data_IF_228982547500
#
_entry.id   IF_228982547500
#
_cell.length_a   1.000
_cell.length_b   1.000
_cell.length_c   1.000
_cell.angle_alpha   90.00
_cell.angle_beta   90.00
_cell.angle_gamma   90.00
#
_symmetry.space_group_name_H-M   'P 1'
#
loop_
_entity.id
_entity.type
_entity.pdbx_description
1 polymer ?
#
# COMPACT_ATOMS: atom_id res chain seq x y z
N UNK A 1 11.74 -20.81 -4.40
CA UNK A 1 11.09 -19.65 -5.48
C UNK A 1 12.27 -19.41 -6.41
N UNK A 2 11.40 -19.88 -7.92
CA UNK A 2 12.71 -19.35 -8.99
C UNK A 2 12.83 -18.50 -9.20
N UNK A 3 13.97 -18.00 -8.98
CA UNK A 3 14.84 -16.06 -9.40
C UNK A 3 13.40 -15.92 -10.90
N UNK A 4 13.38 -14.72 -10.98
CA UNK A 4 12.86 -14.07 -12.34
C UNK A 4 14.41 -14.03 -13.08
N UNK A 5 14.66 -14.73 -14.35
CA UNK A 5 15.79 -14.66 -14.94
C UNK A 5 15.84 -13.58 -15.56
N UNK A 6 16.96 -12.69 -15.13
CA UNK A 6 17.71 -11.50 -15.91
C UNK A 6 17.27 -11.36 -17.69
N UNK A 7 17.28 -12.21 -18.46
CA UNK A 7 16.66 -11.88 -19.94
C UNK A 7 15.16 -11.68 -19.62
N UNK A 8 14.28 -12.33 -19.02
CA UNK A 8 13.04 -11.56 -18.96
C UNK A 8 12.88 -10.35 -18.41
N UNK A 9 13.33 -10.45 -16.88
CA UNK A 9 13.34 -8.85 -16.56
C UNK A 9 13.44 -8.16 -18.08
N UNK A 10 14.71 -7.62 -18.55
CA UNK A 10 15.24 -6.72 -19.73
C UNK A 10 14.26 -6.87 -20.61
N UNK A 11 13.10 -8.52 -21.04
CA UNK A 11 12.10 -8.31 -21.88
C UNK A 11 11.07 -7.65 -21.56
N UNK A 12 10.74 -7.16 -20.04
CA UNK A 12 9.45 -6.98 -19.72
C UNK A 12 9.88 -5.53 -19.56
N UNK A 13 11.00 -4.86 -18.91
CA UNK A 13 11.28 -3.29 -19.55
C UNK A 13 11.22 -3.04 -20.79
N UNK A 14 11.86 -3.53 -21.48
CA UNK A 14 11.69 -2.85 -23.23
C UNK A 14 9.96 -2.80 -23.64
N UNK A 15 9.23 -3.52 -23.04
CA UNK A 15 7.74 -2.99 -23.46
C UNK A 15 7.43 -0.89 -22.85
N UNK A 16 8.27 -0.56 -21.84
CA UNK A 16 8.03 0.60 -21.86
C UNK A 16 8.44 1.54 -23.05
N UNK A 17 9.31 1.19 -24.04
CA UNK A 17 9.96 1.59 -25.52
C UNK A 17 11.23 2.75 -24.76
N UNK A 18 11.76 2.30 -23.83
CA UNK A 18 12.78 3.41 -23.47
C UNK A 18 12.61 4.56 -22.35
N UNK A 19 11.40 4.51 -21.40
CA UNK A 19 10.70 5.98 -21.29
C UNK A 19 9.76 5.82 -20.25
N UNK A 20 9.71 5.98 -18.96
CA UNK A 20 8.07 5.70 -18.44
C UNK A 20 6.96 6.20 -18.82
N UNK A 21 6.02 5.73 -19.63
CA UNK A 21 5.11 6.53 -19.88
C UNK A 21 3.55 5.91 -19.82
N UNK A 22 2.66 6.44 -19.11
CA UNK A 22 1.36 5.51 -18.72
C UNK A 22 1.08 4.11 -19.73
N UNK A 23 1.30 4.72 -21.51
CA UNK A 23 0.89 3.43 -22.40
C UNK A 23 2.30 2.40 -22.35
N UNK A 24 3.31 2.68 -21.84
CA UNK A 24 4.36 1.82 -21.63
C UNK A 24 4.29 0.92 -20.07
N UNK A 25 3.59 1.39 -19.02
CA UNK A 25 3.61 0.92 -17.77
C UNK A 25 2.55 0.10 -18.30
N UNK A 26 1.03 0.61 -18.57
CA UNK A 26 -0.29 -0.13 -19.03
C UNK A 26 0.05 -1.50 -19.63
N UNK A 27 1.22 -1.29 -20.59
CA UNK A 27 1.62 -2.88 -20.88
C UNK A 27 2.58 -3.34 -20.51
N UNK A 28 3.50 -2.88 -19.38
CA UNK A 28 4.12 -4.07 -18.42
C UNK A 28 2.93 -4.71 -17.45
N UNK A 29 2.26 -3.62 -16.66
CA UNK A 29 1.16 -4.33 -16.09
C UNK A 29 0.04 -5.25 -16.86
N UNK A 30 -0.14 -5.05 -17.86
CA UNK A 30 -0.75 -6.04 -18.36
C UNK A 30 -0.17 -7.09 -18.78
N UNK A 31 0.99 -7.32 -18.86
CA UNK A 31 2.04 -8.63 -19.10
C UNK A 31 2.26 -8.93 -17.80
N UNK A 32 2.51 -7.87 -16.58
CA UNK A 32 3.12 -8.76 -15.54
C UNK A 32 1.28 -9.41 -15.06
N UNK A 33 0.35 -8.84 -14.80
CA UNK A 33 -0.98 -9.57 -14.34
C UNK A 33 -1.19 -11.13 -15.32
N UNK A 34 -0.57 -11.03 -16.46
CA UNK A 34 -0.93 -12.25 -17.06
C UNK A 34 0.04 -13.44 -17.15
N UNK A 35 0.94 -13.09 -16.25
CA UNK A 35 1.82 -13.69 -15.93
C UNK A 35 1.59 -14.30 -14.60
N UNK A 36 2.62 -15.48 -13.73
CA UNK A 36 2.59 -15.97 -12.53
C UNK A 36 2.97 -14.62 -10.96
N UNK A 37 2.37 -15.23 -9.75
CA UNK A 37 2.82 -13.95 -8.82
C UNK A 37 4.11 -14.44 -8.30
N UNK A 38 4.81 -15.82 -8.84
CA UNK A 38 6.26 -15.35 -8.61
C UNK A 38 6.94 -14.06 -9.74
N UNK A 39 6.82 -14.80 -10.83
CA UNK A 39 7.16 -13.51 -12.12
C UNK A 39 7.43 -12.04 -11.73
N UNK A 40 5.98 -12.27 -11.10
CA UNK A 40 5.51 -10.67 -10.43
C UNK A 40 6.48 -9.82 -9.61
N UNK A 41 6.49 -10.93 -8.20
CA UNK A 41 7.46 -10.37 -7.37
C UNK A 41 8.69 -9.99 -8.07
N UNK A 42 9.65 -11.21 -8.40
CA UNK A 42 10.56 -11.35 -9.08
C UNK A 42 10.63 -9.81 -10.08
N UNK A 43 10.10 -9.30 -10.62
CA UNK A 43 10.21 -8.26 -10.82
C UNK A 43 10.63 -6.88 -10.62
N UNK A 44 9.66 -6.63 -9.15
CA UNK A 44 9.91 -5.83 -8.12
C UNK A 44 11.31 -6.28 -7.61
N UNK A 45 11.61 -7.14 -7.49
CA UNK A 45 13.11 -7.37 -6.20
C UNK A 45 14.12 -6.87 -7.54
N UNK A 46 14.22 -7.05 -8.82
CA UNK A 46 15.07 -7.12 -9.47
C UNK A 46 15.30 -5.94 -10.07
N UNK A 47 14.28 -5.05 -10.18
CA UNK A 47 14.33 -3.78 -10.42
C UNK A 47 14.80 -2.92 -9.37
N UNK A 48 14.37 -3.07 -7.58
CA UNK A 48 15.02 -2.69 -7.00
C UNK A 48 16.58 -2.55 -6.46
N UNK A 49 17.17 -3.85 -6.86
CA UNK A 49 18.33 -4.48 -6.86
C UNK A 49 19.15 -3.39 -8.21
N UNK A 50 18.84 -3.44 -8.80
CA UNK A 50 19.05 -2.46 -10.10
C UNK A 50 19.39 -1.00 -9.77
N UNK A 51 18.43 -0.54 -9.27
CA UNK A 51 18.00 1.11 -8.96
C UNK A 51 18.95 0.82 -7.91
N UNK A 52 18.98 0.05 -6.53
CA UNK A 52 20.10 0.60 -5.51
C UNK A 52 21.26 0.62 -5.89
N UNK A 53 21.35 -0.34 -6.76
CA UNK A 53 23.00 -0.46 -7.03
C UNK A 53 23.67 0.57 -8.09
N UNK A 54 22.74 1.34 -8.98
CA UNK A 54 22.84 2.57 -9.62
C UNK A 54 23.07 3.63 -8.55
N UNK A 55 22.25 3.45 -7.63
CA UNK A 55 22.38 4.51 -6.31
C UNK A 55 23.50 4.39 -5.67
N UNK A 56 23.99 3.29 -5.07
CA UNK A 56 25.00 3.14 -4.43
C UNK A 56 26.08 3.85 -5.25
N UNK A 57 26.60 3.35 -6.66
CA UNK A 57 27.57 3.62 -7.85
C UNK A 57 27.99 4.68 -8.20
N UNK A 58 26.63 5.16 -8.83
CA UNK A 58 26.66 6.38 -9.50
C UNK A 58 25.93 7.49 -8.47
N UNK A 59 27.00 8.86 -8.36
CA UNK A 59 26.31 9.99 -7.71
C UNK A 59 25.31 10.63 -8.21
N UNK A 60 23.85 10.79 -7.75
CA UNK A 60 22.89 11.55 -8.66
C UNK A 60 22.89 12.98 -7.82
N UNK A 61 23.28 13.52 -8.84
CA UNK A 61 23.21 15.35 -9.24
C UNK A 61 21.35 15.51 -9.75
N UNK A 62 20.89 15.89 -8.65
CA UNK A 62 19.75 17.37 -8.55
C UNK A 62 19.69 18.26 -9.24
N UNK A 63 18.96 18.88 -10.04
CA UNK A 63 19.24 20.24 -10.61
C UNK A 63 18.49 20.95 -9.25
N UNK A 64 19.52 22.19 -8.94
CA UNK A 64 18.80 23.45 -7.67
C UNK A 64 17.46 23.63 -7.95
N UNK A 65 16.30 23.80 -9.49
CA UNK A 65 15.23 24.21 -9.37
C UNK A 65 14.38 23.14 -9.19
N UNK A 66 14.95 21.62 -9.08
CA UNK A 66 13.93 21.19 -8.55
C UNK A 66 14.48 20.04 -7.18
N UNK A 67 15.06 20.46 -6.71
CA UNK A 67 14.92 20.28 -5.11
C UNK A 67 14.20 21.13 -4.18
N UNK A 68 13.12 21.98 -4.98
CA UNK A 68 12.15 22.29 -4.40
C UNK A 68 10.85 21.75 -4.62
N UNK A 69 10.70 20.90 -5.18
CA UNK A 69 9.53 19.90 -5.56
C UNK A 69 9.22 19.17 -4.57
N UNK A 70 7.90 19.40 -3.85
CA UNK A 70 7.59 18.02 -3.38
C UNK A 70 7.09 17.04 -4.20
N UNK A 71 8.33 15.87 -3.84
CA UNK A 71 7.62 14.86 -4.12
C UNK A 71 7.18 14.23 -3.06
N UNK A 72 5.34 13.77 -3.20
CA UNK A 72 5.09 12.72 -2.36
C UNK A 72 6.17 11.82 -1.62
N UNK A 73 6.03 12.13 0.19
CA UNK A 73 6.77 11.62 0.89
C UNK A 73 7.06 9.96 0.74
N UNK A 74 6.37 9.33 0.07
CA UNK A 74 5.74 8.30 -0.05
C UNK A 74 6.04 7.06 -1.16
N UNK A 75 6.89 7.93 -1.91
CA UNK A 75 6.83 6.99 -3.76
C UNK A 75 8.29 6.79 -3.98
N UNK A 76 9.48 7.63 -3.57
CA UNK A 76 10.85 7.48 -3.81
C UNK A 76 11.33 8.39 -3.26
N UNK A 77 12.72 8.15 -3.04
CA UNK A 77 13.54 9.99 -3.01
C UNK A 77 14.25 10.33 -4.32
N UNK A 78 14.09 11.06 -4.56
CA UNK A 78 14.75 12.23 -6.01
C UNK A 78 15.45 10.96 -6.58
N UNK A 79 16.81 10.38 -6.21
CA UNK A 79 17.97 9.57 -6.23
C UNK A 79 17.11 8.32 -7.16
N UNK A 80 16.75 7.62 -6.44
CA UNK A 80 15.70 6.68 -6.87
C UNK A 80 15.23 6.13 -7.77
N UNK A 81 14.28 7.62 -8.58
CA UNK A 81 13.29 8.16 -9.54
C UNK A 81 14.60 7.90 -10.58
N UNK A 82 15.72 9.14 -10.87
CA UNK A 82 16.71 9.01 -11.58
C UNK A 82 17.02 7.97 -12.01
N UNK A 83 17.68 6.90 -10.55
CA UNK A 83 18.11 5.43 -11.12
C UNK A 83 17.43 4.32 -11.93
N UNK A 84 16.19 4.45 -11.75
CA UNK A 84 14.35 4.14 -12.19
C UNK A 84 14.33 4.62 -13.69
N UNK A 85 14.39 5.76 -14.18
CA UNK A 85 14.45 6.30 -15.33
C UNK A 85 16.08 5.71 -16.50
N UNK A 86 16.70 5.89 -15.66
CA UNK A 86 17.98 4.77 -16.30
C UNK A 86 17.72 3.37 -16.39
N UNK A 87 17.13 2.27 -15.96
CA UNK A 87 16.50 1.12 -16.01
C UNK A 87 15.59 0.92 -16.74
N UNK A 88 14.66 1.67 -16.62
CA UNK A 88 13.74 2.26 -17.87
C UNK A 88 14.16 2.47 -19.11
N UNK A 89 15.46 3.44 -19.56
CA UNK A 89 15.95 3.74 -20.56
C UNK A 89 16.72 1.84 -21.51
N UNK A 90 16.25 1.07 -20.77
CA UNK A 90 16.71 -0.02 -21.26
C UNK A 90 18.39 -0.56 -21.15
N UNK A 91 18.53 -2.49 -20.77
CA UNK A 91 19.95 -3.11 -20.33
C UNK A 91 20.65 -2.21 -20.92
N UNK A 92 20.78 -2.08 -22.68
CA UNK A 92 22.31 -0.91 -22.84
C UNK A 92 22.58 0.45 -22.31
N UNK A 93 21.60 1.19 -21.45
CA UNK A 93 21.93 2.07 -21.17
C UNK A 93 22.29 2.15 -19.56
N UNK A 94 21.66 1.06 -18.96
CA UNK A 94 21.72 0.31 -17.14
C UNK A 94 23.11 0.19 -17.40
N UNK A 95 23.47 -0.65 -18.12
CA UNK A 95 25.26 -1.40 -18.15
C UNK A 95 26.08 -0.54 -18.45
N UNK A 96 26.18 0.56 -19.98
CA UNK A 96 26.80 1.62 -20.48
C UNK A 96 26.79 3.21 -19.13
N UNK A 97 25.86 3.23 -17.84
CA UNK A 97 25.51 3.99 -17.06
C UNK A 97 26.58 3.34 -16.02
N UNK A 98 26.44 2.26 -15.47
CA UNK A 98 26.54 1.53 -14.21
C UNK A 98 28.61 1.39 -14.79
N UNK A 99 28.74 1.02 -16.10
CA UNK A 99 30.33 0.96 -16.32
C UNK A 99 30.98 2.43 -16.14
N UNK A 100 30.19 3.00 -16.81
CA UNK A 100 31.18 4.43 -16.65
C UNK A 100 31.34 5.27 -15.32
N UNK A 101 30.35 4.77 -14.53
CA UNK A 101 30.50 5.32 -12.86
C UNK A 101 30.37 6.91 -13.09
N UNK A 102 29.85 7.39 -13.91
CA UNK A 102 29.20 8.79 -14.20
C UNK A 102 28.81 9.40 -13.30
N UNK A 103 28.23 10.90 -12.93
CA UNK A 103 26.87 11.36 -12.10
C UNK A 103 25.66 11.34 -12.99
N UNK A 104 24.70 10.73 -12.38
CA UNK A 104 23.48 10.79 -12.88
C UNK A 104 23.11 12.23 -12.71
N UNK A 105 22.72 13.06 -13.63
CA UNK A 105 21.83 14.26 -13.65
C UNK A 105 20.50 14.06 -14.48
N UNK A 106 19.61 14.42 -13.28
CA UNK A 106 18.12 14.53 -13.51
C UNK A 106 17.87 15.36 -14.77
N UNK A 107 18.84 16.29 -15.20
CA UNK A 107 18.23 16.65 -16.65
C UNK A 107 18.10 15.87 -17.57
N UNK A 108 18.83 15.09 -17.47
CA UNK A 108 19.15 14.04 -19.04
C UNK A 108 18.12 12.83 -18.80
N UNK A 109 17.26 12.61 -17.64
CA UNK A 109 16.32 11.77 -17.50
C UNK A 109 15.31 12.09 -17.62
N UNK A 110 13.90 11.47 -17.63
CA UNK A 110 12.58 11.35 -17.54
C UNK A 110 12.19 10.77 -16.44
N UNK A 111 12.88 11.62 -14.86
CA UNK A 111 12.82 10.77 -13.65
C UNK A 111 11.37 11.42 -12.86
N UNK A 112 10.68 11.83 -13.61
CA UNK A 112 9.38 12.50 -12.44
C UNK A 112 8.08 10.97 -12.89
N UNK A 113 8.30 10.54 -14.29
CA UNK A 113 7.58 9.79 -14.75
C UNK A 113 7.78 8.72 -13.77
N UNK A 114 9.19 8.63 -13.51
CA UNK A 114 9.48 6.82 -13.46
C UNK A 114 9.06 6.25 -12.12
N UNK A 115 8.31 7.28 -10.96
CA UNK A 115 7.59 6.98 -9.98
C UNK A 115 6.08 5.56 -10.92
N UNK A 116 5.63 5.73 -11.66
CA UNK A 116 4.87 4.79 -12.09
C UNK A 116 5.68 3.26 -12.51
N UNK A 117 7.17 3.72 -12.95
CA UNK A 117 7.65 2.16 -13.15
C UNK A 117 7.91 1.41 -11.83
N UNK A 118 8.38 2.56 -10.61
CA UNK A 118 8.68 1.77 -9.12
C UNK A 118 6.94 0.68 -8.74
N UNK A 119 6.11 1.80 -9.13
CA UNK A 119 4.77 0.96 -8.41
C UNK A 119 4.08 0.71 -9.85
N UNK A 120 4.79 -0.07 -10.88
CA UNK A 120 4.59 -1.06 -11.87
C UNK A 120 5.09 -2.38 -11.42
N UNK A 121 4.02 -3.63 -11.26
CA UNK A 121 4.57 -4.71 -11.06
C UNK A 121 4.46 -5.01 -9.77
N UNK A 122 4.22 -4.08 -8.84
CA UNK A 122 3.43 -3.93 -7.15
C UNK A 122 2.17 -4.27 -7.39
N UNK A 123 1.86 -5.13 -8.55
CA UNK A 123 0.23 -5.41 -8.81
C UNK A 123 -0.52 -3.69 -8.45
N UNK A 124 -1.53 -3.56 -7.52
CA UNK A 124 -2.28 -2.88 -7.06
C UNK A 124 -2.19 -3.03 -5.93
N UNK A 125 -0.87 -3.30 -5.12
CA UNK A 125 -0.51 -3.76 -3.72
C UNK A 125 -0.79 -2.03 -2.98
N UNK A 126 -0.83 -1.03 -3.60
CA UNK A 126 -1.65 0.31 -3.02
C UNK A 126 -2.61 0.67 -3.05
N UNK A 127 -3.54 -0.25 -3.48
CA UNK A 127 -5.14 -0.02 -3.01
C UNK A 127 -5.61 -1.18 -3.47
N UNK A 128 -5.11 -2.42 -4.60
CA UNK A 128 -6.09 -3.72 -4.92
C UNK A 128 -5.49 -4.75 -4.05
N UNK A 129 -3.90 -4.93 -4.19
CA UNK A 129 -3.81 -6.16 -3.21
C UNK A 129 -3.57 -5.72 -1.76
N UNK A 130 -4.32 -4.80 -1.27
CA UNK A 130 -4.63 -5.21 -0.17
C UNK A 130 -5.79 -6.28 -0.17
N UNK A 131 -5.35 -7.83 -1.05
CA UNK A 131 -6.18 -8.39 0.04
C UNK A 131 -5.65 -9.02 1.38
N UNK A 132 -5.45 -7.78 1.56
CA UNK A 132 -5.47 -7.34 3.15
C UNK A 132 -7.35 -7.55 3.28
N UNK A 133 -7.25 -7.47 4.55
CA UNK A 133 -8.95 -8.00 4.77
C UNK A 133 -9.85 -7.09 4.51
N UNK A 134 -10.85 -7.17 4.09
CA UNK A 134 -11.93 -6.80 3.52
C UNK A 134 -12.41 -5.35 4.61
N UNK A 135 -11.50 -5.32 5.75
CA UNK A 135 -11.41 -4.40 7.04
C UNK A 135 -9.96 -4.10 7.82
N UNK A 136 -10.01 -2.82 7.21
CA UNK A 136 -7.98 -2.62 8.02
C UNK A 136 -8.32 -2.54 9.28
N UNK A 137 -7.37 -3.02 9.88
CA UNK A 137 -7.21 -2.67 11.34
C UNK A 137 -6.32 -1.86 11.56
N UNK A 138 -6.44 -0.69 12.77
CA UNK A 138 -5.93 -0.14 13.46
C UNK A 138 -5.26 -0.19 14.54
N UNK A 139 -4.38 -0.34 15.21
CA UNK A 139 -3.93 -0.34 16.85
C UNK A 139 -3.44 0.71 16.99
N UNK A 140 -4.06 1.76 17.63
CA UNK A 140 -3.38 3.30 18.20
C UNK A 140 -3.68 3.24 19.59
N UNK A 141 -2.99 2.32 20.31
CA UNK A 141 -2.72 2.02 21.55
C UNK A 141 -1.41 1.56 21.88
N UNK A 142 -0.60 1.67 23.08
CA UNK A 142 0.26 1.11 23.72
C UNK A 142 0.05 0.08 24.79
N UNK A 143 -1.53 -0.71 24.08
CA UNK A 143 -2.02 -1.72 25.15
C UNK A 143 -2.38 -3.04 23.89
N UNK A 144 -1.22 -3.08 23.63
CA UNK A 144 -1.26 -3.98 22.20
C UNK A 144 -1.31 -5.63 23.06
N UNK A 145 -2.43 -6.08 22.59
CA UNK A 145 -2.26 -8.13 23.07
C UNK A 145 -1.43 -8.66 22.44
N UNK A 146 -1.00 -9.46 23.14
CA UNK A 146 0.19 -10.74 22.39
C UNK A 146 -0.36 -11.24 21.15
N UNK A 147 0.91 -11.32 20.15
CA UNK A 147 0.43 -11.87 18.35
C UNK A 147 -0.54 -10.67 17.62
N UNK A 148 -0.53 -9.14 18.03
CA UNK A 148 -0.75 -8.03 17.57
C UNK A 148 0.39 -7.56 16.82
N UNK A 149 1.10 -7.15 15.66
CA UNK A 149 1.73 -6.65 15.41
C UNK A 149 1.02 -5.15 14.79
N UNK A 150 1.89 -3.77 15.43
CA UNK A 150 1.34 -2.65 14.44
C UNK A 150 2.40 -1.70 14.49
N UNK A 151 2.29 -0.68 13.56
CA UNK A 151 3.57 0.45 13.67
C UNK A 151 2.75 1.52 13.99
N UNK A 152 2.12 1.41 14.72
CA UNK A 152 2.02 2.74 16.06
C UNK A 152 2.85 2.91 17.23
N UNK A 153 3.45 3.72 16.93
CA UNK A 153 4.76 4.42 17.89
C UNK A 153 4.17 5.59 18.78
N UNK A 154 3.85 5.27 19.76
CA UNK A 154 3.43 6.50 20.84
C UNK A 154 4.61 7.71 20.94
N UNK A 155 5.52 7.19 20.98
CA UNK A 155 6.91 7.89 21.36
C UNK A 155 7.57 8.60 19.99
N UNK A 156 7.58 7.87 19.09
CA UNK A 156 8.00 8.34 17.68
C UNK A 156 6.91 9.33 17.73
N UNK A 157 5.38 9.48 17.75
CA UNK A 157 4.68 10.43 17.04
C UNK A 157 4.36 11.86 18.33
N UNK A 158 5.35 11.52 19.34
CA UNK A 158 6.15 12.68 20.14
C UNK A 158 4.35 13.65 20.90
N UNK A 159 3.69 12.76 20.87
CA UNK A 159 2.17 12.91 21.37
C UNK A 159 1.35 13.65 20.66
N UNK A 160 1.44 13.53 18.98
CA UNK A 160 0.59 14.37 18.63
C UNK A 160 -0.84 13.10 18.12
N UNK A 161 -1.85 13.81 18.13
CA UNK A 161 -2.88 12.78 18.38
C UNK A 161 -3.33 13.46 16.59
N UNK A 162 -3.18 12.19 16.03
CA UNK A 162 -3.32 12.48 14.18
C UNK A 162 -4.57 12.00 14.24
N UNK A 163 -5.64 12.13 15.21
CA UNK A 163 -6.68 11.52 15.20
C UNK A 163 -7.02 10.19 14.14
N UNK A 164 -8.33 9.49 13.71
CA UNK A 164 -9.07 8.74 13.15
C UNK A 164 -9.51 8.56 11.62
N UNK A 165 -8.80 10.08 11.22
CA UNK A 165 -8.83 10.24 9.74
C UNK A 165 -8.03 9.87 8.92
N UNK A 166 -8.77 8.60 7.65
CA UNK A 166 -8.27 7.98 6.84
C UNK A 166 -7.05 8.94 5.71
N UNK A 167 -7.16 10.17 5.35
CA UNK A 167 -6.76 10.99 4.77
C UNK A 167 -5.50 11.86 5.55
N UNK A 168 -5.38 11.63 6.84
CA UNK A 168 -4.05 12.19 7.36
C UNK A 168 -3.36 11.23 7.72
N UNK A 169 -3.81 9.85 6.97
CA UNK A 169 -2.36 8.47 7.64
C UNK A 169 -3.19 6.94 8.24
N UNK A 170 -2.81 6.28 7.75
CA UNK A 170 -3.30 5.09 8.24
C UNK A 170 -2.29 4.63 8.78
N UNK A 171 -2.62 3.74 10.12
CA UNK A 171 -1.74 2.93 10.90
C UNK A 171 -1.50 1.39 11.01
N UNK A 172 -1.13 0.94 10.49
CA UNK A 172 -1.51 -0.50 10.17
C UNK A 172 -1.14 -1.32 11.39
N UNK A 173 -2.20 -1.98 11.34
CA UNK A 173 -2.05 -3.24 12.55
C UNK A 173 -2.52 -4.90 12.03
N UNK A 174 -1.56 -5.76 12.03
CA UNK A 174 -2.36 -7.41 11.73
C UNK A 174 -2.46 -8.21 13.24
N UNK A 175 -3.43 -8.88 12.95
CA UNK A 175 -4.10 -9.67 13.92
C UNK A 175 -4.15 -10.90 13.03
N UNK A 176 -4.08 -12.32 13.61
CA UNK A 176 -4.42 -13.36 13.05
C UNK A 176 -5.75 -14.01 13.34
N UNK A 177 -6.06 -13.60 14.94
CA UNK A 177 -7.62 -14.07 14.75
C UNK A 177 -8.71 -13.21 13.68
N UNK A 178 -8.36 -11.90 13.40
CA UNK A 178 -9.11 -10.81 12.58
C UNK A 178 -9.46 -11.52 11.31
N UNK A 179 -7.64 -12.25 10.75
CA UNK A 179 -7.72 -12.35 9.41
C UNK A 179 -8.67 -13.81 9.66
N UNK A 180 -8.77 -14.64 10.56
CA UNK A 180 -9.41 -15.64 11.00
C UNK A 180 -11.09 -15.66 10.62
N UNK A 181 -11.28 -14.30 11.30
CA UNK A 181 -12.85 -13.71 11.23
C UNK A 181 -13.23 -13.55 9.84
N UNK A 182 -12.31 -12.68 9.35
CA UNK A 182 -13.00 -12.31 7.54
C UNK A 182 -12.64 -13.59 7.23
N UNK A 183 -11.91 -14.41 7.04
CA UNK A 183 -12.24 -16.04 6.15
C UNK A 183 -13.34 -17.10 6.79
N UNK A 184 -13.69 -16.67 7.87
CA UNK A 184 -15.39 -17.02 8.23
C UNK A 184 -16.17 -16.36 7.40
N UNK A 185 -16.53 -15.28 7.55
CA UNK A 185 -17.30 -14.13 6.73
C UNK A 185 -17.29 -14.00 5.52
N UNK A 186 -16.20 -14.19 4.49
CA UNK A 186 -16.22 -14.72 3.17
C UNK A 186 -16.89 -15.88 2.92
N UNK A 187 -16.71 -16.47 3.92
CA UNK A 187 -17.98 -18.09 3.66
C UNK A 187 -19.34 -17.81 3.82
N UNK A 188 -19.87 -16.98 4.35
CA UNK A 188 -21.08 -15.86 4.84
C UNK A 188 -21.51 -15.28 3.46
N UNK A 189 -22.37 -16.41 3.07
CA UNK A 189 -23.94 -15.58 1.73
C UNK A 189 -24.34 -14.20 2.63
N UNK A 190 -24.89 -14.26 3.40
CA UNK A 190 -25.34 -13.16 3.92
C UNK A 190 -24.70 -12.01 4.41
N UNK A 191 -23.38 -11.76 5.12
CA UNK A 191 -22.20 -10.95 4.77
C UNK A 191 -22.21 -10.76 3.57
N UNK A 192 -21.63 -11.95 2.55
CA UNK A 192 -21.22 -11.39 1.03
C UNK A 192 -22.47 -10.24 0.51
N UNK A 193 -23.21 -10.24 0.72
CA UNK A 193 -24.61 -9.69 0.27
C UNK A 193 -24.86 -8.32 0.53
N UNK A 194 -24.10 -8.45 2.07
CA UNK A 194 -24.44 -6.99 3.20
C UNK A 194 -23.54 -6.09 1.99
N UNK A 195 -22.02 -7.22 2.39
CA UNK A 195 -21.01 -6.12 1.48
C UNK A 195 -20.81 -5.39 0.42
N UNK A 196 -21.44 -6.14 -0.75
CA UNK A 196 -22.03 -5.84 -2.01
C UNK A 196 -22.60 -4.33 -2.27
N UNK A 197 -23.80 -4.19 -0.88
CA UNK A 197 -24.28 -3.11 -0.85
C UNK A 197 -24.06 -1.95 -0.65
N UNK A 198 -22.72 -2.60 -0.35
CA UNK A 198 -21.65 -0.44 0.42
C UNK A 198 -20.15 -0.76 -0.35
N UNK A 199 -20.29 -1.38 -1.55
CA UNK A 199 -18.76 -1.67 -2.39
C UNK A 199 -18.39 -0.34 -2.75
N UNK A 200 -17.41 -0.43 -3.10
CA UNK A 200 -16.43 0.84 -2.74
C UNK A 200 -16.22 1.56 -1.99
N UNK A 201 -16.98 1.74 -0.46
CA UNK A 201 -16.21 2.15 0.88
C UNK A 201 -15.10 0.69 1.54
N UNK A 202 -13.85 1.67 1.86
CA UNK A 202 -13.39 1.05 2.59
C UNK A 202 -13.32 1.27 4.34
N UNK A 203 -13.59 -0.04 4.58
CA UNK A 203 -13.95 -0.24 6.26
C UNK A 203 -12.80 -0.36 6.98
N UNK A 204 -12.77 0.66 8.00
CA UNK A 204 -11.50 0.92 8.72
C UNK A 204 -12.04 -0.06 10.59
N UNK A 205 -11.27 -0.33 11.19
CA UNK A 205 -11.39 -0.92 12.59
C UNK A 205 -10.17 -0.40 13.13
N UNK A 206 -10.94 0.65 14.17
CA UNK A 206 -9.75 1.28 15.10
C UNK A 206 -9.47 1.15 16.01
N UNK A 207 -8.72 0.23 17.09
CA UNK A 207 -8.95 0.35 18.21
C UNK A 207 -7.84 1.34 19.17
N UNK A 208 -8.66 2.38 20.14
CA UNK A 208 -8.19 2.92 20.47
C UNK A 208 -8.52 3.28 22.05
N UNK A 209 -8.39 4.73 22.63
CA UNK A 209 -8.82 4.94 24.02
C UNK A 209 -10.08 5.57 24.25
N UNK A 210 -10.77 5.18 23.23
CA UNK A 210 -12.38 5.70 23.23
C UNK A 210 -13.30 4.89 24.14
N UNK A 211 -14.32 5.58 24.84
CA UNK A 211 -14.80 4.94 25.77
C UNK A 211 -16.13 3.81 25.22
N UNK A 212 -16.99 4.74 24.14
CA UNK A 212 -17.76 3.10 23.49
C UNK A 212 -17.84 3.04 22.39
N UNK A 213 -17.62 2.16 21.46
CA UNK A 213 -17.66 1.93 19.75
C UNK A 213 -18.21 3.48 19.04
N UNK A 214 -17.67 4.13 18.40
CA UNK A 214 -18.19 5.26 17.71
C UNK A 214 -17.87 4.77 15.82
N UNK A 215 -18.75 4.75 14.87
CA UNK A 215 -18.70 4.72 13.73
C UNK A 215 -18.98 6.25 13.27
N UNK A 216 -17.91 6.66 12.26
CA UNK A 216 -17.30 7.79 11.24
C UNK A 216 -17.24 7.69 10.09
N UNK A 217 -17.97 8.56 9.32
CA UNK A 217 -18.18 8.66 8.05
C UNK A 217 -17.29 9.75 7.45
N UNK A 218 -16.28 9.29 6.46
CA UNK A 218 -15.13 10.24 6.12
C UNK A 218 -15.11 10.00 4.03
N UNK A 219 -15.15 11.33 3.29
CA UNK A 219 -15.04 12.78 4.13
C UNK A 219 -16.00 13.59 4.60
N UNK A 220 -17.18 12.69 4.37
CA UNK A 220 -18.73 13.07 5.11
C UNK A 220 -19.59 12.38 4.95
N UNK A 221 -20.46 12.02 5.44
CA UNK A 221 -21.59 11.29 5.55
C UNK A 221 -22.53 11.33 3.70
N UNK A 222 -22.25 12.27 3.36
CA UNK A 222 -22.77 12.14 2.19
C UNK A 222 -22.10 11.86 0.75
N UNK A 223 -21.41 11.82 1.14
CA UNK A 223 -19.98 11.36 0.56
C UNK A 223 -18.97 10.41 0.72
N UNK A 224 -19.46 9.02 0.91
CA UNK A 224 -17.96 7.98 1.80
C UNK A 224 -17.44 7.77 1.27
N UNK A 225 -16.49 7.61 1.30
CA UNK A 225 -15.28 6.56 0.41
C UNK A 225 -14.33 6.19 1.55
N UNK A 226 -14.51 6.03 3.27
CA UNK A 226 -14.23 5.71 3.96
C UNK A 226 -15.23 5.32 5.49
N UNK A 227 -15.50 4.35 5.80
CA UNK A 227 -15.94 4.18 7.28
C UNK A 227 -15.11 3.57 8.47
N UNK A 228 -14.86 4.37 9.22
CA UNK A 228 -13.87 3.88 10.47
C UNK A 228 -15.25 3.65 11.65
N UNK A 229 -14.71 2.62 12.17
CA UNK A 229 -15.35 1.82 13.66
C UNK A 229 -14.34 2.11 14.62
N UNK A 230 -14.17 3.05 15.17
CA UNK A 230 -13.30 3.07 16.74
C UNK A 230 -13.95 2.18 17.82
N UNK A 231 -13.10 0.83 18.41
CA UNK A 231 -13.29 0.71 19.33
C UNK A 231 -12.58 1.18 20.53
N UNK A 232 -12.87 0.59 22.06
CA UNK A 232 -12.33 0.77 23.33
C UNK A 232 -11.48 -0.75 23.22
N UNK A 233 -10.45 -0.21 23.79
CA UNK A 233 -9.36 -1.13 23.79
C UNK A 233 -9.44 -2.50 24.53
N UNK A 234 -10.79 -2.13 25.57
CA UNK A 234 -11.36 -2.95 26.37
C UNK A 234 -12.46 -3.94 26.28
N UNK A 235 -12.61 -3.74 24.64
CA UNK A 235 -13.44 -4.44 24.04
C UNK A 235 -12.61 -5.86 24.01
N UNK A 236 -11.11 -6.03 23.64
CA UNK A 236 -10.89 -7.10 23.84
C UNK A 236 -9.97 -7.74 24.60
N UNK A 237 -9.46 -9.25 25.04
CA UNK A 237 -9.06 -9.51 25.82
C UNK A 237 -7.26 -9.75 25.32
N UNK A 238 -6.85 -9.22 26.36
CA UNK A 238 -5.29 -8.60 25.89
C UNK A 238 -4.15 -10.11 26.79
N UNK A 239 -4.87 -11.02 27.49
CA UNK A 239 -4.30 -11.97 27.84
C UNK A 239 -3.65 -13.43 26.35
N UNK A 240 -3.90 -13.61 25.80
CA UNK A 240 -3.94 -14.10 24.43
C UNK A 240 -5.35 -14.92 24.36
N UNK A 241 -6.19 -15.05 24.79
CA UNK A 241 -7.31 -15.29 24.93
C UNK A 241 -7.79 -15.10 23.02
N UNK A 242 -8.43 -16.37 22.33
CA UNK A 242 -9.11 -15.71 21.02
C UNK A 242 -9.62 -14.84 20.95
N UNK A 243 -9.60 -13.55 19.90
CA UNK A 243 -10.57 -12.88 19.82
C UNK A 243 -11.15 -12.77 18.29
N UNK A 244 -11.43 -13.91 17.70
CA UNK A 244 -11.89 -13.70 16.56
C UNK A 244 -13.60 -13.39 16.70
N UNK A 245 -14.64 -14.31 17.94
CA UNK A 245 -15.26 -13.86 17.57
C UNK A 245 -15.89 -12.66 17.96
N UNK A 246 -15.20 -11.69 18.81
CA UNK A 246 -15.01 -9.99 18.57
C UNK A 246 -15.02 -9.84 17.50
N UNK A 247 -14.00 -10.02 16.54
CA UNK A 247 -13.59 -9.22 15.48
C UNK A 247 -15.16 -9.98 14.40
N UNK A 248 -15.57 -10.89 14.57
CA UNK A 248 -17.04 -11.18 14.08
C UNK A 248 -18.12 -10.32 13.92
N UNK A 249 -18.00 -10.10 15.54
CA UNK A 249 -19.63 -9.21 15.79
C UNK A 249 -19.21 -7.68 15.50
N UNK A 250 -17.73 -7.05 15.79
CA UNK A 250 -17.22 -6.37 15.19
C UNK A 250 -17.60 -5.58 13.73
N UNK A 251 -17.25 -6.54 13.34
CA UNK A 251 -17.36 -6.46 11.75
C UNK A 251 -17.97 -6.24 10.87
N UNK A 252 -19.55 -7.37 11.50
CA UNK A 252 -20.85 -7.41 11.19
C UNK A 252 -21.70 -6.14 11.63
N UNK A 253 -20.88 -5.61 12.61
CA UNK A 253 -22.06 -4.27 13.41
C UNK A 253 -21.07 -2.85 12.36
N UNK A 254 -20.17 -2.88 12.06
CA UNK A 254 -19.66 -2.04 10.96
C UNK A 254 -19.80 -1.88 9.85
N UNK A 255 -20.52 -3.22 8.88
CA UNK A 255 -20.99 -3.31 7.74
C UNK A 255 -22.43 -2.91 8.30
N UNK A 256 -23.22 -3.33 9.28
CA UNK A 256 -24.80 -3.16 9.19
C UNK A 256 -25.04 -1.85 9.14
N UNK A 257 -23.78 -1.25 10.16
CA UNK A 257 -24.28 0.32 10.97
C UNK A 257 -24.06 0.96 9.47
N UNK A 258 -22.90 0.80 8.37
CA UNK A 258 -22.48 1.79 7.08
C UNK A 258 -23.80 1.57 6.23
N UNK A 259 -24.61 0.39 6.65
CA UNK A 259 -25.86 0.61 5.34
C UNK A 259 -26.86 1.07 6.16
N UNK A 260 -27.23 0.90 7.43
CA UNK A 260 -28.18 1.82 8.24
C UNK A 260 -27.89 3.39 8.55
N UNK A 261 -26.52 4.04 8.65
CA UNK A 261 -26.22 5.16 8.32
C UNK A 261 -26.47 5.76 7.13
N UNK A 262 -25.64 5.39 6.20
CA UNK A 262 -25.37 6.19 5.25
C UNK A 262 -26.63 5.74 3.87
N UNK A 263 -27.75 4.76 4.13
CA UNK A 263 -28.49 4.44 3.29
C UNK A 263 -28.10 4.11 2.10
N UNK A 264 -28.85 2.85 1.51
CA UNK A 264 -29.09 2.88 0.04
C UNK A 264 -28.07 3.87 -1.07
N UNK A 265 -27.10 3.09 -1.53
CA UNK A 265 -26.22 4.04 -2.63
C UNK A 265 -27.07 3.66 -4.07
N UNK A 266 -28.31 3.97 -4.17
CA UNK A 266 -29.26 3.66 -5.04
C UNK A 266 -29.18 4.14 -6.84
#
# INVERSE_FOLDING_TARGET
MAELSPDRFWSLVDLLGGRVDAAGVARLEEALLAADVEETLGFADELDALVSELVVRCTVVLDPDEQRVEVPDEVAEPAELVATAVVAAGRDTHDRVLGAGQPLSSREWAWREAALLLEAGMGDERLDDLEGPDVLLQWRTTQVPDRVDTDWDADALGGLDLGVDPTLGVVLARDPDLEEALLRLQADPEYQRRRALIDGIDLHLVVSEVAEPELTAWPTPEAVEHAVLEVPVGTFALDGSPRTDTYLDLVVTLVVSVQEQLGDPG
#
